data_IF_057712096858
#
_entry.id   IF_057712096858
#
_cell.length_a   1.000
_cell.length_b   1.000
_cell.length_c   1.000
_cell.angle_alpha   90.00
_cell.angle_beta   90.00
_cell.angle_gamma   90.00
#
_symmetry.space_group_name_H-M   'P 1'
#
loop_
_entity.id
_entity.type
_entity.pdbx_description
1 polymer ?
#
# COMPACT_ATOMS: atom_id res chain seq x y z
N UNK A 1 1.02 -18.87 -6.74
CA UNK A 1 1.53 -18.19 -5.76
C UNK A 1 0.50 -16.82 -6.33
N UNK A 2 -0.55 -16.80 -5.85
CA UNK A 2 -1.57 -15.46 -6.08
C UNK A 2 -0.62 -14.04 -5.64
N UNK A 3 0.18 -12.94 -6.77
CA UNK A 3 -0.12 -12.04 -6.30
C UNK A 3 -0.38 -11.22 -5.06
N UNK A 4 -2.30 -11.25 -5.02
CA UNK A 4 -3.04 -10.67 -5.13
C UNK A 4 -3.10 -11.03 -3.36
N UNK A 5 -2.07 -12.02 -2.66
CA UNK A 5 -2.24 -12.62 -1.25
C UNK A 5 -1.59 -11.84 -0.68
N UNK A 6 -0.19 -10.85 -0.60
CA UNK A 6 0.29 -9.68 -0.16
C UNK A 6 -0.43 -8.59 0.13
N UNK A 7 -1.57 -8.34 -0.37
CA UNK A 7 -2.25 -6.65 -0.08
C UNK A 7 -3.40 -6.92 1.03
N UNK A 8 -3.38 -5.47 1.68
CA UNK A 8 -4.24 -5.44 2.82
C UNK A 8 -5.48 -4.82 2.21
N UNK A 9 -6.79 -4.92 3.08
CA UNK A 9 -8.00 -4.96 2.64
C UNK A 9 -7.93 -3.63 1.50
N UNK A 10 -7.17 -2.33 2.11
CA UNK A 10 -7.29 -1.04 1.27
C UNK A 10 -6.84 -1.15 -0.06
N UNK A 11 -5.71 -2.04 -0.09
CA UNK A 11 -4.65 -2.36 -1.04
C UNK A 11 -5.29 -2.83 -1.89
N UNK A 12 -6.14 -4.02 -1.83
CA UNK A 12 -7.48 -4.78 -2.55
C UNK A 12 -8.45 -3.62 -2.99
N UNK A 13 -9.13 -2.92 -2.38
CA UNK A 13 -10.12 -2.39 -2.66
C UNK A 13 -9.30 -1.02 -3.63
N UNK A 14 -8.55 -0.08 -3.49
CA UNK A 14 -7.93 0.65 -4.54
C UNK A 14 -7.76 -0.11 -5.81
N UNK A 15 -6.83 -1.60 -6.23
CA UNK A 15 -6.68 -2.56 -7.32
C UNK A 15 -8.25 -2.67 -7.87
N UNK A 16 -8.93 -3.00 -7.25
CA UNK A 16 -10.40 -3.42 -7.81
C UNK A 16 -10.86 -1.80 -7.97
N UNK A 17 -11.07 -0.88 -7.64
CA UNK A 17 -11.55 0.15 -7.94
C UNK A 17 -10.44 0.78 -9.39
N UNK A 18 -9.34 0.75 -9.52
CA UNK A 18 -8.23 1.12 -10.74
C UNK A 18 -8.59 0.20 -11.73
N UNK A 19 -9.13 -1.05 -11.82
CA UNK A 19 -9.66 -2.39 -12.64
C UNK A 19 -10.54 -2.16 -13.34
N UNK A 20 -11.09 -0.82 -12.55
CA UNK A 20 -12.58 -0.64 -13.02
C UNK A 20 -14.01 -1.57 -12.30
N UNK A 21 -13.44 -2.31 -11.58
CA UNK A 21 -14.53 -2.90 -10.35
C UNK A 21 -15.13 -1.95 -9.65
N UNK A 22 -16.65 -2.64 -9.24
CA UNK A 22 -17.54 -2.03 -8.01
C UNK A 22 -17.35 -2.55 -6.86
N UNK A 23 -16.67 -1.96 -5.85
CA UNK A 23 -16.24 -2.63 -4.50
C UNK A 23 -17.14 -2.46 -3.28
N UNK A 24 -18.05 -3.17 -2.45
CA UNK A 24 -18.65 -3.06 -1.43
C UNK A 24 -18.12 -1.90 -0.48
N UNK A 25 -18.78 -1.40 0.48
CA UNK A 25 -18.00 -1.08 1.57
C UNK A 25 -17.51 -2.01 2.25
N UNK A 26 -18.47 -2.56 3.01
CA UNK A 26 -18.58 -4.11 3.74
C UNK A 26 -17.70 -5.19 2.84
N UNK A 27 -17.15 -5.28 1.94
CA UNK A 27 -16.61 -6.16 1.44
C UNK A 27 -15.13 -6.59 2.29
N UNK A 28 -15.27 -8.18 2.46
CA UNK A 28 -14.36 -8.50 3.28
C UNK A 28 -12.98 -9.23 2.23
N UNK A 29 -11.85 -8.98 3.27
CA UNK A 29 -10.65 -8.93 2.13
C UNK A 29 -10.65 -10.11 1.42
N UNK A 30 -11.18 -11.35 2.11
CA UNK A 30 -11.42 -12.44 0.55
C UNK A 30 -12.21 -12.43 -0.05
N UNK A 31 -13.40 -11.37 -0.36
CA UNK A 31 -14.60 -11.26 -0.89
C UNK A 31 -13.31 -10.46 -1.56
N UNK A 32 -12.72 -9.57 -1.98
CA UNK A 32 -12.33 -8.42 -2.83
C UNK A 32 -10.88 -9.44 -3.89
N UNK A 33 -10.77 -10.33 -2.83
CA UNK A 33 -9.23 -10.84 -3.46
C UNK A 33 -10.50 -12.00 -4.49
N UNK A 34 -11.29 -12.43 -4.21
CA UNK A 34 -12.29 -13.64 -5.47
C UNK A 34 -12.23 -12.53 -6.38
N UNK A 35 -12.87 -11.43 -6.08
CA UNK A 35 -13.55 -10.38 -7.12
C UNK A 35 -12.88 -9.84 -7.84
N UNK A 36 -11.20 -9.69 -7.43
CA UNK A 36 -9.94 -9.27 -8.78
C UNK A 36 -9.97 -10.94 -9.47
N UNK A 37 -9.82 -11.79 -8.85
CA UNK A 37 -9.39 -12.96 -9.27
C UNK A 37 -10.12 -13.77 -10.57
N UNK A 38 -11.45 -13.46 -10.24
CA UNK A 38 -12.60 -13.89 -10.91
C UNK A 38 -13.06 -12.95 -11.95
N UNK A 39 -12.75 -11.71 -12.10
CA UNK A 39 -12.98 -10.98 -13.11
C UNK A 39 -12.25 -10.76 -14.10
N UNK A 40 -13.30 -10.59 -15.27
CA UNK A 40 -12.76 -10.79 -16.52
C UNK A 40 -11.38 -9.89 -17.28
N UNK A 41 -11.45 -8.54 -16.39
CA UNK A 41 -10.21 -7.88 -16.49
C UNK A 41 -9.12 -8.83 -15.96
N UNK A 42 -8.85 -9.31 -14.71
CA UNK A 42 -7.60 -10.59 -14.56
C UNK A 42 -7.58 -11.40 -15.37
N UNK A 43 -8.73 -11.98 -16.04
CA UNK A 43 -8.47 -13.16 -17.00
C UNK A 43 -7.77 -12.61 -18.13
N UNK A 44 -8.53 -11.91 -18.96
CA UNK A 44 -8.49 -11.10 -20.04
C UNK A 44 -6.49 -9.88 -20.21
N UNK A 45 -6.36 -9.53 -19.38
CA UNK A 45 -5.79 -8.40 -19.38
C UNK A 45 -5.01 -8.42 -17.51
N UNK A 46 -4.23 -10.05 -17.45
CA UNK A 46 -3.45 -10.24 -16.40
C UNK A 46 -2.37 -9.86 -15.85
N UNK A 47 -1.25 -8.83 -17.10
CA UNK A 47 -0.45 -8.06 -16.87
C UNK A 47 -0.15 -6.60 -16.44
N UNK A 48 -2.17 -5.94 -17.14
CA UNK A 48 -2.25 -4.92 -16.56
C UNK A 48 -2.81 -5.01 -15.04
N UNK A 49 -3.57 -5.76 -14.69
CA UNK A 49 -3.82 -5.69 -13.14
C UNK A 49 -2.29 -6.23 -12.76
N UNK A 50 -1.54 -6.63 -12.53
CA UNK A 50 -0.33 -6.70 -12.28
C UNK A 50 0.83 -5.55 -12.18
N UNK A 51 0.43 -5.10 -12.86
CA UNK A 51 1.24 -3.91 -12.82
C UNK A 51 0.64 -2.51 -11.81
N UNK A 52 -1.10 -2.40 -12.02
CA UNK A 52 -1.55 -1.87 -11.03
C UNK A 52 -1.43 -2.15 -9.20
N UNK A 53 -1.26 -3.84 -9.06
CA UNK A 53 -0.86 -4.60 -7.72
C UNK A 53 0.34 -3.46 -7.88
N UNK A 54 1.49 -3.56 -8.58
CA UNK A 54 2.93 -3.10 -8.37
C UNK A 54 2.51 -1.63 -7.59
N UNK A 55 1.91 -0.50 -8.25
CA UNK A 55 1.42 0.51 -8.18
C UNK A 55 1.19 0.71 -7.01
N UNK A 56 0.15 0.26 -6.75
CA UNK A 56 -0.47 0.11 -5.33
C UNK A 56 0.39 0.02 -4.22
N UNK A 57 1.33 -1.06 -4.20
CA UNK A 57 2.38 -1.81 -3.46
C UNK A 57 3.19 -0.58 -3.50
N UNK A 58 3.63 -0.18 -4.50
CA UNK A 58 4.65 0.65 -4.33
C UNK A 58 4.31 1.98 -3.76
N UNK A 59 3.49 2.69 -3.79
CA UNK A 59 2.91 3.80 -3.26
C UNK A 59 2.84 3.50 -1.84
N UNK A 60 2.15 2.68 -1.01
CA UNK A 60 2.16 2.12 0.62
C UNK A 60 3.74 1.69 0.70
N UNK A 61 4.81 1.25 0.16
CA UNK A 61 6.01 1.45 0.75
C UNK A 61 6.68 2.36 0.43
N UNK A 62 6.54 3.59 -0.61
CA UNK A 62 6.68 4.85 -0.16
C UNK A 62 6.86 5.75 0.58
N UNK A 63 5.12 5.54 0.77
CA UNK A 63 4.83 6.37 2.18
C UNK A 63 5.23 5.68 3.21
N UNK A 64 5.43 4.47 3.42
CA UNK A 64 6.05 3.69 4.83
C UNK A 64 7.01 4.13 5.19
N UNK A 65 8.26 4.09 3.76
CA UNK A 65 9.79 4.86 4.05
C UNK A 65 10.04 6.43 4.41
N UNK A 66 9.10 7.01 3.56
CA UNK A 66 9.23 8.27 4.14
C UNK A 66 8.48 8.14 5.15
N UNK A 67 7.92 7.84 6.01
CA UNK A 67 7.20 8.28 7.79
C UNK A 67 8.51 7.76 8.28
N UNK A 68 9.33 6.66 7.88
CA UNK A 68 10.23 6.13 8.80
C UNK A 68 11.87 7.51 8.43
N UNK A 69 11.84 7.86 7.44
CA UNK A 69 12.76 8.29 7.38
C UNK A 69 12.55 9.44 7.97
N UNK A 70 11.35 9.90 7.96
CA UNK A 70 11.34 11.36 8.92
C UNK A 70 11.06 11.55 10.64
N UNK A 71 10.87 10.03 10.96
CA UNK A 71 11.08 10.25 12.25
C UNK A 71 12.09 9.78 12.80
N UNK A 72 13.47 9.11 11.61
CA UNK A 72 14.85 9.33 12.32
C UNK A 72 15.30 10.85 11.94
N UNK A 73 15.42 11.46 11.22
CA UNK A 73 15.52 12.25 11.28
C UNK A 73 15.14 13.78 12.24
N UNK A 74 14.16 13.02 12.73
CA UNK A 74 13.35 14.59 13.82
C UNK A 74 13.73 13.94 15.36
N UNK A 75 14.34 12.18 15.28
CA UNK A 75 15.09 12.01 16.49
C UNK A 75 16.40 12.54 16.80
N UNK A 76 17.16 12.40 15.45
CA UNK A 76 18.81 12.77 15.33
C UNK A 76 18.65 14.59 15.68
N UNK A 77 17.99 15.27 15.07
CA UNK A 77 17.53 16.88 15.62
C UNK A 77 17.69 16.90 16.58
N UNK A 78 16.96 16.11 17.82
CA UNK A 78 15.98 16.22 19.17
C UNK A 78 17.38 15.95 20.16
N UNK A 79 18.37 15.21 19.97
CA UNK A 79 19.35 14.98 20.68
C UNK A 79 20.59 15.80 20.29
N UNK A 80 20.19 16.04 19.51
CA UNK A 80 21.43 17.55 19.11
C UNK A 80 20.99 18.74 19.93
N UNK A 81 19.59 19.20 19.64
CA UNK A 81 18.99 19.99 20.24
C UNK A 81 19.20 20.06 21.90
N UNK A 82 19.07 18.62 22.88
CA UNK A 82 19.48 18.29 23.82
C UNK A 82 20.63 18.32 24.27
N UNK A 83 21.87 17.97 23.21
CA UNK A 83 22.98 18.12 24.12
C UNK A 83 23.32 19.46 23.98
N UNK A 84 23.27 20.61 23.08
CA UNK A 84 23.58 22.00 22.99
C UNK A 84 23.27 22.79 24.50
N UNK A 85 21.98 22.15 24.85
CA UNK A 85 21.08 22.83 26.39
C UNK A 85 21.74 22.52 27.43
N UNK A 86 22.67 20.86 27.38
CA UNK A 86 22.86 20.48 28.49
C UNK A 86 24.37 21.02 28.68
N UNK A 87 25.07 21.67 27.65
CA UNK A 87 26.33 22.04 27.52
C UNK A 87 26.30 23.69 27.80
N UNK A 88 25.26 24.12 27.80
CA UNK A 88 24.57 26.13 28.06
C UNK A 88 25.04 26.24 29.35
#
# INVERSE_FOLDING_TARGET
MSIVVKLKKEELKLVAEEIGLTVPRDAKRVDLKWLIEESDVFKEDYEFVKTVIEQVLEEVKTQESQQKGGIELERLKLERVKAELELA
#
